data_IF_233831434873
#
_entry.id   IF_233831434873
#
_cell.length_a   1.000
_cell.length_b   1.000
_cell.length_c   1.000
_cell.angle_alpha   90.00
_cell.angle_beta   90.00
_cell.angle_gamma   90.00
#
_symmetry.space_group_name_H-M   'P 1'
#
loop_
_entity.id
_entity.type
_entity.pdbx_description
1 polymer ?
#
# COMPACT_ATOMS: atom_id res chain seq x y z
N UNK A 1 -52.55 -16.08 9.76
CA UNK A 1 -51.37 -16.56 10.00
C UNK A 1 -50.87 -16.24 8.69
N UNK A 2 -51.31 -15.87 8.18
CA UNK A 2 -50.73 -15.62 5.82
C UNK A 2 -49.94 -14.22 5.74
N UNK A 3 -49.94 -13.50 6.78
CA UNK A 3 -49.33 -12.29 6.84
C UNK A 3 -47.48 -12.36 6.67
N UNK A 4 -47.04 -13.53 8.07
CA UNK A 4 -45.90 -13.43 8.54
C UNK A 4 -44.96 -13.83 6.96
N UNK A 5 -45.78 -14.73 6.29
CA UNK A 5 -45.41 -15.58 4.98
C UNK A 5 -44.82 -14.66 4.07
N UNK A 6 -45.97 -13.38 3.97
CA UNK A 6 -45.62 -12.34 2.82
C UNK A 6 -44.68 -11.65 3.21
N UNK A 7 -44.20 -11.24 4.67
CA UNK A 7 -43.17 -10.90 5.22
C UNK A 7 -42.06 -11.54 4.56
N UNK A 8 -41.95 -12.56 5.10
CA UNK A 8 -40.96 -13.65 5.01
C UNK A 8 -40.46 -14.11 2.99
N UNK A 9 -41.39 -13.53 2.56
CA UNK A 9 -41.56 -13.85 0.86
C UNK A 9 -41.33 -12.09 0.20
N UNK A 10 -41.28 -11.21 0.94
CA UNK A 10 -41.02 -10.07 0.41
C UNK A 10 -38.90 -9.76 0.78
N UNK A 11 -39.11 -10.19 1.81
CA UNK A 11 -37.49 -10.00 2.37
C UNK A 11 -36.75 -11.09 1.92
N UNK A 12 -37.26 -12.42 1.01
CA UNK A 12 -36.09 -13.14 0.27
C UNK A 12 -36.09 -12.74 -0.94
N UNK A 13 -37.10 -12.04 -1.52
CA UNK A 13 -37.17 -11.64 -2.64
C UNK A 13 -36.23 -10.75 -3.26
N UNK A 14 -36.44 -9.49 -1.78
CA UNK A 14 -35.33 -8.37 -1.88
C UNK A 14 -33.85 -8.99 -1.60
N UNK A 15 -33.35 -9.73 -1.05
CA UNK A 15 -32.04 -10.11 -0.84
C UNK A 15 -31.66 -10.80 -1.83
N UNK A 16 -32.43 -11.98 -3.21
CA UNK A 16 -32.45 -12.18 -4.44
C UNK A 16 -31.92 -10.93 -5.34
N UNK A 17 -32.93 -9.69 -5.22
CA UNK A 17 -32.78 -8.85 -6.31
C UNK A 17 -31.53 -8.03 -6.11
N UNK A 18 -30.93 -7.50 -5.08
CA UNK A 18 -29.34 -7.64 -4.21
C UNK A 18 -28.61 -8.29 -5.06
N UNK A 19 -28.40 -9.37 -4.89
CA UNK A 19 -27.53 -10.15 -5.11
C UNK A 19 -27.58 -10.33 -6.67
N UNK A 20 -28.81 -10.25 -7.45
CA UNK A 20 -28.50 -10.24 -8.85
C UNK A 20 -27.65 -8.89 -9.44
N UNK A 21 -28.08 -7.27 -8.90
CA UNK A 21 -27.49 -6.25 -9.12
C UNK A 21 -25.83 -6.46 -9.04
N UNK A 22 -25.55 -7.05 -8.05
CA UNK A 22 -23.97 -7.26 -7.63
C UNK A 22 -23.29 -8.01 -8.72
N UNK A 23 -24.33 -9.11 -8.92
CA UNK A 23 -23.84 -10.18 -10.40
C UNK A 23 -23.62 -9.09 -11.92
N UNK A 24 -24.37 -8.59 -12.15
CA UNK A 24 -24.41 -7.67 -13.33
C UNK A 24 -23.50 -6.16 -13.64
N UNK A 25 -23.20 -5.90 -12.08
CA UNK A 25 -22.42 -5.30 -12.12
C UNK A 25 -20.75 -5.69 -12.22
N UNK A 26 -20.28 -7.08 -11.58
CA UNK A 26 -19.31 -7.37 -11.93
C UNK A 26 -18.89 -8.22 -12.97
N UNK A 27 -19.71 -7.87 -14.30
CA UNK A 27 -19.67 -8.69 -15.39
C UNK A 27 -19.14 -7.24 -16.44
N UNK A 28 -19.68 -6.10 -15.45
CA UNK A 28 -19.05 -4.92 -16.65
C UNK A 28 -17.65 -4.38 -16.28
N UNK A 29 -16.90 -5.23 -15.28
CA UNK A 29 -15.57 -4.66 -15.33
C UNK A 29 -14.39 -5.65 -15.73
N UNK A 30 -15.28 -6.58 -17.03
CA UNK A 30 -14.35 -7.61 -17.50
C UNK A 30 -13.96 -6.86 -19.05
N UNK A 31 -14.13 -5.76 -19.85
CA UNK A 31 -12.94 -5.34 -20.95
C UNK A 31 -11.27 -5.31 -20.51
N UNK A 32 -10.84 -4.99 -19.55
CA UNK A 32 -9.16 -5.01 -19.83
C UNK A 32 -8.44 -6.19 -19.29
N UNK A 33 -8.76 -7.12 -19.84
CA UNK A 33 -7.60 -8.55 -19.80
C UNK A 33 -7.35 -8.55 -21.45
N UNK A 34 -7.85 -7.81 -22.41
CA UNK A 34 -7.21 -8.06 -23.65
C UNK A 34 -5.65 -7.79 -24.37
N UNK A 35 -5.32 -6.90 -23.31
CA UNK A 35 -4.24 -5.68 -23.49
C UNK A 35 -2.56 -6.42 -22.90
N UNK A 36 -2.66 -7.45 -22.19
CA UNK A 36 -1.27 -7.99 -21.68
C UNK A 36 -0.85 -9.19 -22.07
N UNK A 37 -1.13 -9.54 -23.20
CA UNK A 37 -0.50 -10.72 -23.76
C UNK A 37 0.85 -10.35 -24.57
N UNK A 38 1.10 -8.82 -24.85
CA UNK A 38 2.26 -8.63 -25.11
C UNK A 38 3.97 -8.71 -24.73
N UNK A 39 3.60 -8.69 -23.21
CA UNK A 39 4.79 -8.57 -22.02
C UNK A 39 5.85 -9.88 -22.03
N UNK A 40 5.94 -11.04 -23.16
CA UNK A 40 6.56 -12.36 -22.60
C UNK A 40 7.69 -12.38 -23.18
N UNK A 41 8.13 -11.74 -24.06
CA UNK A 41 9.37 -11.77 -24.99
C UNK A 41 11.02 -11.41 -24.90
N UNK A 42 11.19 -10.92 -23.71
CA UNK A 42 12.81 -10.46 -23.45
C UNK A 42 13.05 -10.43 -21.64
N UNK A 43 12.69 -11.85 -21.40
CA UNK A 43 13.84 -12.10 -20.03
C UNK A 43 14.91 -13.36 -20.00
N UNK A 44 15.65 -13.35 -21.57
CA UNK A 44 16.44 -14.64 -21.41
C UNK A 44 17.70 -13.90 -21.29
N UNK A 45 18.42 -13.51 -20.46
CA UNK A 45 20.13 -12.98 -20.69
C UNK A 45 20.81 -12.00 -20.19
N UNK A 46 21.00 -11.68 -18.81
CA UNK A 46 22.56 -11.11 -18.30
C UNK A 46 22.75 -11.73 -17.23
N UNK A 47 24.11 -12.43 -17.29
CA UNK A 47 24.99 -13.37 -16.55
C UNK A 47 25.64 -12.34 -15.70
N UNK A 48 25.52 -13.10 -14.09
CA UNK A 48 25.91 -11.91 -12.89
C UNK A 48 27.21 -12.51 -12.02
N UNK A 49 28.16 -13.19 -13.20
CA UNK A 49 29.29 -13.58 -12.51
C UNK A 49 30.55 -12.54 -12.59
N UNK A 50 30.54 -11.08 -12.76
CA UNK A 50 31.30 -10.17 -13.03
C UNK A 50 31.60 -8.73 -12.06
N UNK A 51 31.25 -8.90 -10.97
CA UNK A 51 31.02 -7.87 -9.51
C UNK A 51 32.18 -8.02 -8.87
N UNK A 52 33.45 -8.14 -8.34
CA UNK A 52 34.44 -7.75 -7.80
C UNK A 52 35.45 -6.73 -8.05
N UNK A 53 34.89 -5.88 -9.26
CA UNK A 53 35.85 -4.74 -9.48
C UNK A 53 35.57 -3.55 -9.07
N UNK A 54 34.40 -3.36 -8.84
CA UNK A 54 33.83 -2.00 -7.99
C UNK A 54 33.82 -1.26 -6.74
N UNK A 55 34.49 -1.86 -6.17
CA UNK A 55 34.65 -1.70 -4.40
C UNK A 55 35.44 -0.36 -4.17
N UNK A 56 36.51 0.17 -5.16
CA UNK A 56 37.06 1.25 -4.89
C UNK A 56 37.05 2.56 -4.55
N UNK A 57 35.94 3.27 -4.84
CA UNK A 57 36.11 4.92 -5.15
C UNK A 57 34.14 5.26 -4.76
N UNK A 58 34.81 5.85 -3.30
CA UNK A 58 33.81 6.31 -2.65
C UNK A 58 34.54 7.38 -1.05
N UNK A 59 35.22 8.11 -1.24
CA UNK A 59 36.03 8.45 0.07
C UNK A 59 36.74 9.83 0.33
N UNK A 60 35.83 10.95 -0.85
CA UNK A 60 36.18 11.97 -0.96
C UNK A 60 35.41 13.26 -0.52
N UNK A 61 34.62 12.84 -0.01
CA UNK A 61 33.02 13.89 -0.29
C UNK A 61 32.33 14.77 1.16
N UNK A 62 33.00 14.32 2.00
CA UNK A 62 32.56 14.30 3.31
C UNK A 62 32.91 15.85 4.04
N UNK A 63 34.05 16.71 3.54
CA UNK A 63 34.63 17.29 4.07
C UNK A 63 34.20 18.66 4.05
N UNK A 64 33.42 19.42 3.33
CA UNK A 64 32.69 20.21 3.14
C UNK A 64 31.49 21.49 3.31
N UNK A 65 31.01 20.59 4.24
CA UNK A 65 29.58 21.27 4.98
C UNK A 65 29.82 21.86 6.46
N UNK A 66 30.84 22.51 6.51
CA UNK A 66 30.42 23.42 7.83
C UNK A 66 30.86 24.72 7.45
N UNK A 67 30.11 25.43 7.40
CA UNK A 67 30.56 27.14 7.74
C UNK A 67 29.76 28.19 6.26
N UNK A 68 28.40 28.40 6.74
CA UNK A 68 28.34 29.60 6.79
C UNK A 68 26.86 30.28 6.99
N UNK A 69 26.89 30.91 8.12
CA UNK A 69 25.64 31.53 8.09
C UNK A 69 25.53 32.84 7.37
N UNK A 70 24.07 33.42 6.87
CA UNK A 70 23.36 34.25 7.28
C UNK A 70 22.20 34.07 6.21
N UNK A 71 20.85 35.12 6.85
CA UNK A 71 20.13 35.35 6.04
C UNK A 71 19.53 36.30 5.26
N UNK A 72 18.85 36.84 4.91
CA UNK A 72 17.22 36.49 4.74
C UNK A 72 16.73 36.86 3.25
N UNK A 73 15.27 36.53 2.69
CA UNK A 73 14.60 37.86 1.92
C UNK A 73 14.61 37.24 0.36
N UNK A 74 13.26 36.66 -0.32
CA UNK A 74 12.38 36.58 -1.60
C UNK A 74 11.48 36.05 -1.29
N UNK A 75 10.23 37.20 -1.82
CA UNK A 75 9.58 38.47 -3.13
C UNK A 75 8.90 37.32 -3.80
N UNK A 76 8.19 37.55 -3.81
CA UNK A 76 7.34 37.04 -5.07
C UNK A 76 7.65 37.22 -6.18
N UNK A 77 7.77 36.10 -7.30
CA UNK A 77 7.82 36.46 -8.79
C UNK A 77 7.08 35.47 -9.61
N UNK A 78 5.84 35.93 -10.39
CA UNK A 78 5.23 35.07 -11.04
C UNK A 78 5.84 35.39 -12.68
N UNK A 79 6.29 34.74 -13.68
CA UNK A 79 6.36 34.92 -15.07
C UNK A 79 5.74 33.73 -15.84
N UNK A 80 5.41 33.97 -16.51
CA UNK A 80 4.46 32.99 -17.60
C UNK A 80 5.25 33.67 -18.58
N UNK A 81 5.91 33.36 -19.93
CA UNK A 81 5.62 32.25 -20.92
C UNK A 81 7.29 31.73 -21.19
N UNK A 82 7.09 30.13 -21.88
CA UNK A 82 7.61 29.87 -23.17
C UNK A 82 6.69 28.43 -23.73
N UNK A 83 6.39 28.49 -24.46
CA UNK A 83 5.43 27.17 -25.12
C UNK A 83 6.15 26.73 -26.20
N UNK A 84 7.45 25.68 -25.50
CA UNK A 84 7.36 24.34 -26.67
C UNK A 84 6.91 23.64 -27.25
N UNK A 85 6.56 23.51 -28.24
CA UNK A 85 6.06 22.50 -29.00
C UNK A 85 6.56 21.61 -29.19
N UNK A 86 7.29 20.12 -28.06
CA UNK A 86 7.77 19.53 -28.29
C UNK A 86 6.41 18.17 -29.01
N UNK A 87 7.55 17.70 -30.24
CA UNK A 87 7.24 16.31 -30.98
C UNK A 87 6.75 14.65 -29.81
N UNK A 88 5.96 14.28 -30.62
CA UNK A 88 5.28 12.79 -29.88
C UNK A 88 7.14 12.00 -30.27
N UNK A 89 7.56 12.06 -29.05
CA UNK A 89 9.03 11.18 -29.50
C UNK A 89 8.31 9.84 -28.85
N UNK A 90 8.22 9.15 -30.04
CA UNK A 90 8.50 7.51 -29.67
C UNK A 90 9.81 6.69 -28.98
N UNK A 91 9.90 6.98 -27.87
CA UNK A 91 11.05 6.59 -27.53
C UNK A 91 10.73 5.28 -25.94
N UNK A 92 10.54 4.32 -25.95
CA UNK A 92 10.01 3.60 -25.09
C UNK A 92 11.20 2.89 -24.26
N UNK A 93 11.64 3.92 -23.29
CA UNK A 93 12.57 3.63 -22.18
C UNK A 93 11.81 2.51 -21.54
N UNK A 94 12.87 1.40 -20.79
CA UNK A 94 12.17 0.56 -19.75
C UNK A 94 11.58 1.36 -18.71
N UNK A 95 10.31 2.19 -18.25
CA UNK A 95 9.69 2.31 -17.08
C UNK A 95 10.24 1.47 -16.08
N UNK A 96 11.22 1.85 -15.21
CA UNK A 96 11.31 1.68 -14.03
C UNK A 96 10.57 2.26 -13.29
N UNK A 97 9.22 1.26 -12.85
CA UNK A 97 8.14 0.90 -12.27
C UNK A 97 8.54 1.74 -11.02
N UNK A 98 8.65 3.19 -10.67
CA UNK A 98 8.75 3.91 -9.52
C UNK A 98 8.67 2.95 -8.50
N UNK A 99 9.31 2.97 -7.12
CA UNK A 99 9.35 1.67 -6.16
C UNK A 99 7.58 2.06 -5.59
N UNK A 100 7.25 0.75 -5.10
CA UNK A 100 5.27 0.93 -4.79
C UNK A 100 5.53 2.20 -3.97
N UNK A 101 4.76 3.25 -4.52
CA UNK A 101 4.26 4.50 -3.31
C UNK A 101 3.10 4.23 -3.01
N UNK A 102 2.86 4.41 -1.27
CA UNK A 102 1.85 3.92 -0.75
C UNK A 102 0.84 5.45 -1.13
N UNK A 103 -0.30 4.42 -1.75
CA UNK A 103 -1.34 5.36 -1.95
C UNK A 103 -2.19 5.63 -0.74
N UNK A 104 -1.75 6.44 0.13
CA UNK A 104 -2.34 6.98 1.27
C UNK A 104 -3.97 7.46 1.12
N UNK A 105 -4.17 8.26 0.11
CA UNK A 105 -5.10 8.66 0.23
C UNK A 105 -6.39 7.13 -0.14
N UNK A 106 -5.77 6.45 -1.12
CA UNK A 106 -6.61 5.22 -1.37
C UNK A 106 -7.00 4.04 0.16
N UNK A 107 -6.02 4.27 0.53
CA UNK A 107 -5.67 3.61 2.39
C UNK A 107 -6.81 4.06 3.12
N UNK A 108 -6.72 5.48 3.36
CA UNK A 108 -7.44 6.26 4.51
C UNK A 108 -8.83 6.14 3.88
N UNK A 109 -9.39 6.10 2.60
CA UNK A 109 -10.77 6.15 2.03
C UNK A 109 -11.38 5.02 2.59
N UNK A 110 -10.73 3.77 2.80
CA UNK A 110 -11.18 2.47 2.68
C UNK A 110 -11.34 2.00 4.35
N UNK A 111 -10.65 2.91 4.86
CA UNK A 111 -10.81 3.06 6.95
C UNK A 111 -11.62 4.23 7.06
N UNK A 112 -13.19 4.09 7.39
CA UNK A 112 -14.09 5.16 7.87
C UNK A 112 -13.96 5.41 9.53
N UNK A 113 -13.37 4.05 10.12
CA UNK A 113 -13.26 3.86 11.43
C UNK A 113 -12.07 3.98 12.27
N UNK A 114 -10.99 4.72 11.15
CA UNK A 114 -9.65 5.13 11.82
C UNK A 114 -9.09 4.37 12.35
N UNK A 115 -9.27 2.71 11.98
CA UNK A 115 -8.40 1.51 12.24
C UNK A 115 -6.96 1.60 12.32
N UNK A 116 -6.97 2.05 11.04
CA UNK A 116 -4.84 2.21 10.65
C UNK A 116 -4.35 3.10 11.82
N UNK A 117 -5.07 4.18 12.13
CA UNK A 117 -4.40 5.21 12.78
C UNK A 117 -4.44 4.76 13.98
N UNK A 118 -5.91 3.67 14.85
CA UNK A 118 -5.06 3.23 16.43
C UNK A 118 -4.16 1.86 16.23
N UNK A 119 -4.26 1.41 15.10
CA UNK A 119 -2.88 0.32 14.83
C UNK A 119 -1.84 0.93 14.65
N UNK A 120 -1.78 1.98 14.42
CA UNK A 120 0.26 2.52 14.75
C UNK A 120 0.25 3.17 15.59
N UNK A 121 -0.88 3.94 16.40
CA UNK A 121 -0.46 4.02 17.52
C UNK A 121 -0.41 2.95 18.55
N UNK A 122 -1.44 1.75 19.04
CA UNK A 122 -0.99 0.76 19.19
C UNK A 122 0.18 0.02 19.04
N UNK A 123 0.63 -0.07 17.62
CA UNK A 123 2.21 -1.13 17.19
C UNK A 123 3.42 0.28 18.15
N UNK A 124 3.23 1.60 17.79
CA UNK A 124 4.14 2.71 18.33
C UNK A 124 4.15 2.27 19.82
N UNK A 125 3.08 2.23 20.57
CA UNK A 125 2.96 2.50 21.88
C UNK A 125 3.47 0.93 22.69
N UNK A 126 3.87 -0.37 21.77
CA UNK A 126 4.45 -1.30 21.77
C UNK A 126 3.45 -2.53 21.85
N UNK A 127 2.28 -2.89 21.28
CA UNK A 127 1.40 -3.51 21.68
C UNK A 127 2.17 -4.43 20.25
N UNK A 128 1.95 -5.85 19.83
CA UNK A 128 2.73 -6.73 19.44
C UNK A 128 3.96 -6.85 19.07
N UNK A 129 5.06 -6.62 20.09
CA UNK A 129 6.46 -6.43 19.82
C UNK A 129 7.20 -7.46 20.00
N UNK A 130 6.67 -8.17 20.06
CA UNK A 130 7.10 -10.06 19.52
C UNK A 130 6.52 -10.26 18.23
N UNK A 131 5.70 -9.89 17.52
CA UNK A 131 5.15 -10.41 16.57
C UNK A 131 6.06 -9.67 15.23
N UNK A 132 6.51 -10.75 14.68
CA UNK A 132 7.62 -10.30 13.33
C UNK A 132 6.79 -9.64 12.53
N UNK A 133 5.13 -9.69 11.83
CA UNK A 133 4.64 -8.56 11.00
C UNK A 133 4.61 -7.27 11.36
N UNK A 134 4.77 -6.88 13.16
CA UNK A 134 4.78 -5.75 13.42
C UNK A 134 6.07 -4.95 13.48
N UNK A 135 7.30 -5.59 13.98
CA UNK A 135 8.29 -5.49 13.57
C UNK A 135 8.85 -4.71 11.96
N UNK A 136 8.09 -5.57 10.84
CA UNK A 136 8.50 -4.88 9.77
C UNK A 136 7.42 -3.61 9.53
N UNK A 137 6.14 -3.97 10.03
CA UNK A 137 4.94 -2.49 9.79
C UNK A 137 5.62 -1.81 10.58
N UNK A 138 6.80 -1.61 11.80
CA UNK A 138 7.13 -0.92 12.16
C UNK A 138 8.25 0.18 11.29
N UNK A 139 9.32 -0.54 10.96
CA UNK A 139 10.64 0.24 9.96
C UNK A 139 9.85 0.60 9.02
N UNK A 140 8.71 0.08 8.41
CA UNK A 140 8.10 0.77 7.43
C UNK A 140 7.42 1.79 7.33
N UNK A 141 6.57 1.73 8.66
CA UNK A 141 5.96 3.65 8.90
C UNK A 141 7.20 4.45 9.29
N UNK A 142 8.62 3.91 9.96
CA UNK A 142 9.92 4.85 10.15
C UNK A 142 10.15 5.43 8.91
N UNK A 143 10.75 4.88 8.08
CA UNK A 143 11.23 5.03 6.60
C UNK A 143 10.18 5.42 5.66
N UNK A 144 8.67 5.81 6.45
CA UNK A 144 7.23 6.24 5.20
C UNK A 144 6.72 7.36 5.85
N UNK A 145 7.41 7.47 6.75
CA UNK A 145 6.63 9.09 7.68
C UNK A 145 6.55 10.61 7.10
N UNK A 146 7.41 11.04 5.78
CA UNK A 146 8.19 11.83 5.84
C UNK A 146 6.88 11.96 4.80
N UNK A 147 6.48 11.29 4.05
CA UNK A 147 5.44 11.58 3.17
C UNK A 147 4.27 11.15 3.13
N UNK A 148 4.22 10.54 4.66
CA UNK A 148 2.79 10.27 5.52
C UNK A 148 1.70 11.46 5.24
N UNK A 149 0.41 11.33 5.62
CA UNK A 149 -0.62 12.63 5.90
C UNK A 149 -0.02 13.23 7.49
N UNK A 150 -0.61 14.09 7.79
CA UNK A 150 -0.83 14.14 9.21
C UNK A 150 -1.58 13.92 10.23
N UNK A 151 -2.65 12.86 9.91
CA UNK A 151 -3.41 12.17 10.63
C UNK A 151 -2.50 11.06 10.74
N UNK A 152 -1.45 10.37 9.84
CA UNK A 152 -0.54 9.37 10.25
C UNK A 152 0.47 9.44 11.36
N UNK A 153 1.13 10.74 11.11
CA UNK A 153 2.08 10.75 11.32
C UNK A 153 1.86 11.74 12.78
N UNK A 154 0.78 11.70 13.22
CA UNK A 154 0.03 12.25 14.11
C UNK A 154 -0.73 10.78 15.26
N UNK A 155 -0.86 9.75 14.64
CA UNK A 155 -1.24 8.59 15.53
C UNK A 155 0.37 7.95 15.77
N UNK A 156 1.30 8.09 14.86
CA UNK A 156 2.92 7.18 15.74
C UNK A 156 3.02 8.17 16.50
N UNK A 157 3.04 9.94 16.60
CA UNK A 157 4.07 10.76 17.56
C UNK A 157 3.28 9.96 18.76
N UNK A 158 1.66 9.85 18.76
CA UNK A 158 0.96 9.45 19.82
C UNK A 158 1.30 8.13 20.52
N UNK A 159 1.58 7.02 20.07
CA UNK A 159 1.85 5.93 19.69
C UNK A 159 3.21 6.14 21.14
N UNK A 160 4.39 6.51 20.41
CA UNK A 160 5.36 7.11 20.71
C UNK A 160 5.56 7.32 22.19
N UNK A 161 4.43 8.99 22.48
CA UNK A 161 3.91 9.44 23.75
C UNK A 161 2.99 8.13 25.23
N UNK A 162 2.99 7.13 24.15
CA UNK A 162 1.97 5.87 25.62
C UNK A 162 2.83 4.87 25.15
N UNK A 163 3.95 4.98 24.86
CA UNK A 163 4.68 3.83 25.17
C UNK A 163 4.50 3.05 26.67
N UNK A 164 4.05 1.63 26.99
CA UNK A 164 3.62 0.82 27.36
C UNK A 164 2.03 0.98 28.54
N UNK A 165 1.61 2.26 27.68
CA UNK A 165 -0.22 2.18 27.88
C UNK A 165 -1.00 1.56 26.80
N UNK A 166 -0.56 0.99 26.10
CA UNK A 166 -1.40 0.40 24.85
C UNK A 166 -3.19 0.90 24.21
N UNK A 167 -3.20 0.70 25.45
CA UNK A 167 -5.26 0.71 25.72
C UNK A 167 -5.80 2.23 25.91
N UNK A 168 -4.46 2.80 26.06
CA UNK A 168 -5.22 4.54 25.35
C UNK A 168 -5.10 4.99 24.61
N UNK A 169 -4.49 4.03 23.41
CA UNK A 169 -4.83 4.35 22.22
C UNK A 169 -6.14 4.09 21.52
N UNK A 170 -6.97 3.41 22.24
CA UNK A 170 -8.87 3.38 22.32
C UNK A 170 -9.55 4.42 21.85
N UNK A 171 -8.81 5.27 23.82
CA UNK A 171 -9.85 6.74 23.87
C UNK A 171 -9.51 7.86 23.18
N UNK A 172 -8.32 7.58 21.80
CA UNK A 172 -8.06 8.78 21.16
C UNK A 172 -8.69 8.13 19.60
N UNK A 173 -8.74 6.80 19.14
CA UNK A 173 -9.58 6.48 18.11
C UNK A 173 -10.87 5.27 18.75
N UNK A 174 -11.96 5.83 19.57
CA UNK A 174 -13.17 5.06 19.87
C UNK A 174 -13.65 4.30 19.03
N UNK A 175 -13.73 4.46 17.65
CA UNK A 175 -14.71 3.76 16.48
C UNK A 175 -14.10 2.64 16.21
N UNK A 176 -12.80 2.58 16.15
CA UNK A 176 -11.91 1.06 16.20
C UNK A 176 -12.07 -0.10 17.00
N UNK A 177 -12.83 -1.11 16.57
CA UNK A 177 -13.26 -2.23 17.54
C UNK A 177 -11.73 -3.12 17.84
N UNK A 178 -11.12 -2.86 16.96
CA UNK A 178 -10.06 -3.99 16.95
C UNK A 178 -8.86 -3.71 17.31
N UNK A 179 -8.50 -4.87 17.75
CA UNK A 179 -6.74 -4.44 18.91
C UNK A 179 -6.03 -4.74 17.89
N UNK A 180 -4.57 -4.65 17.42
CA UNK A 180 -3.52 -4.82 17.24
C UNK A 180 -3.15 -5.83 16.36
N UNK A 181 -3.49 -6.66 17.60
CA UNK A 181 -3.43 -8.18 16.97
C UNK A 181 -4.25 -8.77 16.09
N UNK A 182 -5.64 -8.38 16.48
CA UNK A 182 -6.56 -9.10 15.57
C UNK A 182 -5.89 -8.38 14.15
N UNK A 183 -6.15 -7.10 14.01
CA UNK A 183 -5.91 -6.35 13.23
C UNK A 183 -4.37 -6.61 12.01
N UNK A 184 -3.27 -7.38 13.06
CA UNK A 184 -2.04 -7.97 11.99
C UNK A 184 -2.52 -9.14 11.57
N UNK A 185 -3.25 -10.12 12.14
CA UNK A 185 -3.88 -11.27 11.90
C UNK A 185 -4.68 -11.35 10.32
N UNK A 186 -5.70 -10.42 10.27
CA UNK A 186 -6.60 -10.01 9.41
C UNK A 186 -5.12 -9.78 8.20
N UNK A 187 -4.40 -8.71 8.37
CA UNK A 187 -3.04 -8.61 7.16
C UNK A 187 -2.59 -9.28 7.01
N UNK A 188 -1.90 -10.31 8.03
CA UNK A 188 -1.49 -11.68 7.39
C UNK A 188 -2.60 -12.34 6.16
N UNK A 189 -3.52 -12.85 6.82
CA UNK A 189 -4.58 -13.72 6.19
C UNK A 189 -4.71 -13.16 4.66
N UNK A 190 -4.68 -11.64 4.43
CA UNK A 190 -5.07 -10.94 3.16
C UNK A 190 -3.43 -11.18 2.38
N UNK A 191 -2.35 -11.20 2.85
CA UNK A 191 -0.94 -11.20 2.55
C UNK A 191 -1.04 -12.82 2.06
N UNK A 192 -1.57 -13.80 2.66
CA UNK A 192 -1.00 -15.44 2.58
C UNK A 192 -2.46 -15.59 1.71
N UNK A 193 -3.74 -15.15 1.36
CA UNK A 193 -4.90 -15.47 0.05
C UNK A 193 -4.15 -14.92 -0.85
N UNK A 194 -3.60 -13.97 -1.13
CA UNK A 194 -3.09 -13.01 -2.30
C UNK A 194 -1.97 -13.78 -2.95
N UNK A 195 -1.49 -14.76 -2.40
CA UNK A 195 -0.18 -15.54 -2.86
C UNK A 195 -1.19 -17.09 -3.20
N UNK A 196 -2.19 -17.41 -4.19
CA UNK A 196 -2.39 -18.73 -4.78
C UNK A 196 -1.15 -18.71 -5.49
N UNK A 197 -0.67 -20.47 -4.90
CA UNK A 197 0.32 -21.57 -5.95
C UNK A 197 -0.02 -21.33 -7.17
N UNK A 198 0.98 -21.50 -8.00
CA UNK A 198 -0.02 -21.81 -9.41
C UNK A 198 1.23 -22.68 -10.03
N UNK A 199 0.76 -23.43 -8.86
CA UNK A 199 1.64 -25.35 -9.74
C UNK A 199 0.55 -25.90 -9.13
N UNK A 200 -0.23 -26.68 -10.55
CA UNK A 200 0.02 -28.47 -10.70
C UNK A 200 -1.20 -28.31 -11.91
N UNK A 201 -0.79 -28.13 -13.35
CA UNK A 201 -1.57 -28.99 -14.47
C UNK A 201 -0.38 -28.78 -15.05
N UNK A 202 0.32 -30.47 -15.11
CA UNK A 202 0.81 -30.41 -16.65
C UNK A 202 1.87 -32.07 -16.12
N UNK A 203 0.83 -33.19 -16.18
CA UNK A 203 2.00 -34.04 -16.08
C UNK A 203 0.96 -35.11 -16.79
N UNK A 204 1.93 -35.42 -17.80
CA UNK A 204 1.42 -37.04 -18.53
C UNK A 204 0.75 -37.17 -19.80
N UNK A 205 0.71 -37.15 -20.42
CA UNK A 205 0.30 -37.36 -21.90
C UNK A 205 1.42 -37.85 -22.11
N UNK A 206 1.71 -39.44 -22.07
CA UNK A 206 2.63 -40.14 -22.57
C UNK A 206 2.06 -41.15 -23.68
N UNK A 207 2.76 -41.06 -24.75
CA UNK A 207 2.79 -42.43 -25.79
C UNK A 207 2.00 -43.69 -25.90
N UNK A 208 1.31 -43.12 -26.54
CA UNK A 208 1.39 -44.60 -27.69
C UNK A 208 0.32 -44.72 -28.82
#
# INVERSE_FOLDING_TARGET
MGFRFILLAAMGLGAMYMMHQLAQDWNRIRPIQGITMLAGQVSSGLNLNRLPALAGQASAALTRIRGRREAPSYHRQRHELDGVRGTPDSGRGPYRAPPPAIDWKRILSRDPFECLQSLICQLMSGAEAAAPEAELLMDYLESSLELAPAKIGRAFSRGLALRGFTDRCYNEYPFCLYSAKTMLRILRWFSETGAVPQDVEDGQKGED
#
